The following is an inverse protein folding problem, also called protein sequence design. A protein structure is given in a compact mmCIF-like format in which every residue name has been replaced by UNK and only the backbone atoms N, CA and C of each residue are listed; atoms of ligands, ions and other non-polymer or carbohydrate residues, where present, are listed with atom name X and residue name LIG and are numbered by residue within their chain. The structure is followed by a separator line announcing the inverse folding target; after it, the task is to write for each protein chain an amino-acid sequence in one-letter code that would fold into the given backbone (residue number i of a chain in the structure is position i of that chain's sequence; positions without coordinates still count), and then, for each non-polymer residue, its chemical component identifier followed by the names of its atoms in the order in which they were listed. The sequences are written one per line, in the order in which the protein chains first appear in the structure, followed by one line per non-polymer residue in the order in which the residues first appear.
data_IF_747713661827
#
_entry.id   IF_747713661827
#
_cell.length_a   1.000
_cell.length_b   1.000
_cell.length_c   1.000
_cell.angle_alpha   90.00
_cell.angle_beta   90.00
_cell.angle_gamma   90.00
#
_symmetry.space_group_name_H-M   'P 1'
#
loop_
_entity.id
_entity.type
_entity.pdbx_description
1 polymer ?
#
# COMPACT_ATOMS: atom_id res chain seq x y z
N UNK A 1 -19.14 18.99 -6.27
CA UNK A 1 -18.57 18.10 -7.22
C UNK A 1 -17.60 18.72 -8.30
N UNK A 2 -17.85 19.74 -8.79
CA UNK A 2 -17.13 20.33 -9.78
C UNK A 2 -15.58 20.87 -9.29
N UNK A 3 -15.80 21.49 -7.95
CA UNK A 3 -13.98 21.41 -7.40
C UNK A 3 -13.58 20.64 -7.08
N UNK A 4 -14.05 19.41 -6.53
CA UNK A 4 -13.16 17.81 -6.42
C UNK A 4 -12.54 17.19 -7.50
N UNK A 5 -13.58 17.14 -8.52
CA UNK A 5 -12.90 16.58 -10.08
C UNK A 5 -11.73 17.93 -10.68
N UNK A 6 -11.86 19.38 -10.49
CA UNK A 6 -10.79 20.36 -10.79
C UNK A 6 -9.66 20.01 -9.50
N UNK A 7 -9.77 19.82 -8.25
CA UNK A 7 -8.37 19.58 -7.73
C UNK A 7 -8.01 18.10 -7.86
N UNK A 8 -8.74 16.74 -8.66
CA UNK A 8 -7.83 16.01 -9.13
C UNK A 8 -7.17 16.08 -10.58
N UNK A 9 -7.97 17.10 -11.30
CA UNK A 9 -7.52 17.25 -12.55
C UNK A 9 -5.96 18.15 -12.57
N UNK A 10 -6.26 18.63 -11.49
CA UNK A 10 -4.65 19.80 -11.41
C UNK A 10 -3.41 18.88 -10.42
N UNK A 11 -4.18 18.08 -9.94
CA UNK A 11 -3.27 16.90 -9.10
C UNK A 11 -2.79 16.00 -10.61
N UNK A 12 -3.23 15.27 -11.07
CA UNK A 12 -3.18 14.53 -12.15
C UNK A 12 -2.24 15.48 -13.15
N UNK A 13 -2.79 16.58 -13.72
CA UNK A 13 -2.03 17.41 -14.54
C UNK A 13 -0.43 17.36 -14.10
N UNK A 14 -0.60 17.89 -12.69
CA UNK A 14 0.57 18.41 -12.14
C UNK A 14 1.70 17.15 -11.87
N UNK A 15 1.04 16.05 -11.74
CA UNK A 15 2.39 14.85 -12.25
C UNK A 15 2.70 14.78 -13.22
N UNK A 16 1.87 14.77 -14.38
CA UNK A 16 2.23 14.93 -15.62
C UNK A 16 3.21 15.72 -16.51
N UNK A 17 2.86 17.00 -15.75
CA UNK A 17 3.95 17.92 -16.17
C UNK A 17 5.37 18.10 -15.68
N UNK A 18 5.62 17.30 -14.37
CA UNK A 18 6.71 16.80 -14.03
C UNK A 18 7.49 16.15 -14.62
N UNK A 19 6.84 15.29 -15.75
CA UNK A 19 7.72 14.26 -16.13
C UNK A 19 8.50 14.97 -17.60
N UNK A 20 8.60 15.82 -18.17
CA UNK A 20 8.68 16.33 -19.36
C UNK A 20 9.96 17.05 -19.44
N UNK A 21 10.88 16.82 -18.14
CA UNK A 21 12.25 17.84 -18.38
C UNK A 21 13.74 16.42 -18.07
N UNK A 22 14.34 16.13 -19.37
CA UNK A 22 15.61 15.64 -18.65
C UNK A 22 16.16 16.50 -20.09
N UNK A 23 17.19 16.85 -19.02
CA UNK A 23 18.28 18.25 -19.58
C UNK A 23 19.36 17.22 -19.67
N UNK A 24 20.15 17.20 -21.49
CA UNK A 24 21.07 16.48 -21.81
C UNK A 24 22.55 17.13 -21.64
N UNK A 25 22.90 16.76 -20.60
CA UNK A 25 24.84 16.76 -20.22
C UNK A 25 25.99 16.54 -21.33
N UNK A 26 26.48 17.36 -21.42
CA UNK A 26 27.06 17.38 -22.21
C UNK A 26 28.46 16.88 -21.61
N UNK A 27 29.31 16.10 -22.45
CA UNK A 27 30.16 15.07 -22.47
C UNK A 27 31.37 15.29 -22.45
N UNK A 28 32.64 16.10 -21.47
CA UNK A 28 33.95 16.47 -22.25
C UNK A 28 34.39 14.71 -21.68
N UNK A 29 35.77 14.53 -21.73
CA UNK A 29 36.22 13.20 -21.54
C UNK A 29 36.97 13.58 -20.37
N UNK A 30 36.45 12.42 -19.15
CA UNK A 30 37.30 12.78 -17.88
C UNK A 30 38.46 12.84 -17.89
N UNK A 31 39.41 13.52 -17.09
CA UNK A 31 40.81 13.06 -17.24
C UNK A 31 41.07 12.42 -15.75
N UNK A 32 42.17 11.78 -15.38
CA UNK A 32 43.04 10.75 -14.15
C UNK A 32 42.91 11.81 -13.01
N UNK A 33 42.52 11.45 -12.21
CA UNK A 33 43.13 12.16 -10.92
C UNK A 33 44.73 12.04 -10.77
N UNK A 34 45.33 13.21 -9.62
CA UNK A 34 46.97 12.92 -9.79
C UNK A 34 47.08 11.96 -9.20
N UNK A 35 46.10 11.14 -8.49
CA UNK A 35 46.85 9.68 -6.97
C UNK A 35 46.57 8.71 -8.38
N UNK A 36 45.63 8.58 -9.04
CA UNK A 36 45.74 7.31 -10.17
C UNK A 36 46.08 7.41 -10.85
N UNK A 37 47.10 8.61 -11.98
CA UNK A 37 48.08 8.43 -12.47
C UNK A 37 49.41 8.43 -12.09
N UNK A 38 49.58 7.80 -10.46
CA UNK A 38 50.75 7.48 -10.14
C UNK A 38 50.07 6.12 -9.96
N UNK A 39 48.91 5.33 -9.89
CA UNK A 39 48.82 3.98 -9.71
C UNK A 39 48.71 3.11 -11.21
N UNK A 40 48.57 3.98 -11.60
CA UNK A 40 48.59 3.90 -13.56
C UNK A 40 49.92 3.70 -13.85
N UNK A 41 50.86 4.10 -14.02
CA UNK A 41 52.55 4.52 -14.02
C UNK A 41 52.85 3.45 -13.06
N UNK A 42 52.63 2.96 -11.54
CA UNK A 42 53.37 1.85 -10.85
C UNK A 42 52.63 0.42 -11.40
N UNK A 43 51.77 0.73 -12.02
CA UNK A 43 51.07 -0.93 -12.84
C UNK A 43 51.77 -1.19 -13.99
N UNK A 44 51.75 0.00 -15.27
CA UNK A 44 52.96 0.27 -16.09
C UNK A 44 54.16 -0.69 -15.74
N UNK A 45 54.69 -0.40 -14.58
CA UNK A 45 56.50 -0.99 -14.68
C UNK A 45 55.92 -2.28 -14.26
N UNK A 46 54.86 -2.71 -13.72
CA UNK A 46 55.36 -4.58 -13.67
C UNK A 46 54.78 -5.34 -15.06
N UNK A 47 55.04 -4.75 -16.44
CA UNK A 47 55.02 -4.97 -17.69
C UNK A 47 53.98 -5.97 -17.81
N UNK A 48 52.48 -5.65 -17.71
CA UNK A 48 51.72 -6.31 -18.03
C UNK A 48 50.98 -6.01 -18.45
N UNK A 49 50.89 -5.10 -19.39
CA UNK A 49 50.76 -4.00 -20.40
C UNK A 49 51.66 -3.23 -21.17
N UNK A 50 51.59 -3.08 -22.17
CA UNK A 50 52.26 -1.86 -23.09
C UNK A 50 51.53 -0.63 -22.51
N UNK A 51 51.65 0.54 -22.49
CA UNK A 51 51.29 2.33 -22.10
C UNK A 51 50.29 2.54 -23.68
N UNK A 52 50.92 1.75 -24.64
CA UNK A 52 50.53 1.96 -26.07
C UNK A 52 49.40 1.05 -26.06
N UNK A 53 48.73 0.19 -25.48
CA UNK A 53 48.20 -1.20 -26.28
C UNK A 53 46.99 -1.23 -25.36
N UNK A 54 45.98 -0.16 -25.82
CA UNK A 54 44.34 0.12 -25.50
C UNK A 54 43.12 -1.37 -24.96
N UNK A 55 43.99 -1.94 -25.52
CA UNK A 55 43.45 -3.29 -25.55
C UNK A 55 43.48 -4.03 -24.29
N UNK A 56 44.97 -3.96 -23.84
CA UNK A 56 45.54 -5.16 -23.21
C UNK A 56 45.12 -4.16 -21.73
N UNK A 57 45.10 -2.55 -21.22
CA UNK A 57 45.04 -2.01 -20.64
C UNK A 57 43.48 -2.07 -20.29
N UNK A 58 42.48 -2.58 -21.21
CA UNK A 58 40.86 -2.91 -21.09
C UNK A 58 40.88 -3.99 -20.82
N UNK A 59 41.35 -4.84 -20.93
CA UNK A 59 41.03 -6.65 -20.89
C UNK A 59 41.34 -7.63 -20.05
N UNK A 60 43.27 -6.59 -19.64
CA UNK A 60 43.52 -7.38 -18.52
C UNK A 60 43.13 -7.62 -16.85
N UNK A 61 42.78 -8.58 -16.68
CA UNK A 61 42.20 -8.57 -15.27
C UNK A 61 43.56 -8.34 -14.10
N UNK A 62 44.42 -8.74 -14.38
CA UNK A 62 45.51 -8.60 -13.28
C UNK A 62 45.89 -7.17 -13.42
N UNK A 63 46.51 -6.31 -14.20
CA UNK A 63 46.63 -4.87 -14.62
C UNK A 63 45.29 -4.10 -13.83
N UNK A 64 44.12 -4.64 -14.41
CA UNK A 64 42.57 -3.46 -13.61
C UNK A 64 42.88 -4.08 -12.44
N UNK A 65 43.37 -5.39 -11.72
CA UNK A 65 43.18 -5.87 -10.21
C UNK A 65 44.36 -4.64 -9.58
N UNK A 66 45.42 -4.63 -9.56
CA UNK A 66 46.61 -3.79 -9.44
C UNK A 66 46.29 -2.57 -9.31
N UNK A 67 45.64 -1.78 -10.37
CA UNK A 67 45.12 -0.44 -10.58
C UNK A 67 44.56 -0.48 -9.48
N UNK A 68 42.83 -0.96 -9.36
CA UNK A 68 42.08 -1.41 -8.59
C UNK A 68 42.58 -1.29 -6.73
N UNK A 69 43.83 -2.19 -6.40
CA UNK A 69 44.39 -2.31 -5.26
C UNK A 69 45.28 -1.11 -4.96
N UNK A 70 45.85 -0.27 -6.18
CA UNK A 70 46.54 0.88 -5.58
C UNK A 70 45.53 2.12 -5.61
N UNK A 71 44.98 2.33 -6.31
CA UNK A 71 43.65 3.40 -6.05
C UNK A 71 42.54 4.15 -4.95
N UNK A 72 42.15 2.26 -4.59
CA UNK A 72 41.55 2.33 -3.18
C UNK A 72 42.47 2.16 -1.96
N UNK A 73 44.04 1.94 -2.10
CA UNK A 73 44.75 2.49 -0.63
C UNK A 73 45.28 3.98 -0.67
N UNK A 74 45.10 4.31 -2.43
CA UNK A 74 45.89 6.16 -2.37
C UNK A 74 45.04 7.35 -2.91
N UNK A 75 43.98 7.14 -3.03
CA UNK A 75 43.33 7.93 -3.82
C UNK A 75 41.64 8.14 -2.65
N UNK A 76 41.35 9.28 -2.67
CA UNK A 76 40.15 9.55 -1.64
C UNK A 76 38.98 8.53 -2.89
N UNK A 77 37.62 8.40 -1.82
CA UNK A 77 36.69 7.67 -2.82
C UNK A 77 36.05 8.57 -3.81
N UNK A 78 36.13 9.64 -3.86
CA UNK A 78 35.52 10.49 -5.26
C UNK A 78 36.37 10.46 -6.34
N UNK A 79 37.60 10.63 -6.11
CA UNK A 79 39.48 10.01 -7.07
C UNK A 79 38.97 8.63 -7.24
N UNK A 80 38.66 8.13 -6.62
CA UNK A 80 38.35 6.63 -6.95
C UNK A 80 37.25 6.10 -7.98
N UNK A 81 36.21 7.01 -7.76
CA UNK A 81 35.12 7.20 -8.68
C UNK A 81 35.32 7.75 -10.13
N UNK A 82 36.36 8.74 -9.95
CA UNK A 82 36.36 9.43 -11.33
C UNK A 82 37.29 8.63 -11.97
N UNK A 83 38.41 8.07 -11.59
CA UNK A 83 38.97 7.14 -11.76
C UNK A 83 38.44 5.66 -12.77
N UNK A 84 37.49 5.43 -11.44
CA UNK A 84 36.75 4.49 -12.82
C UNK A 84 36.03 4.58 -13.78
N UNK A 85 35.34 5.43 -13.80
CA UNK A 85 34.80 6.72 -15.15
C UNK A 85 35.92 7.40 -16.12
N UNK A 86 36.47 7.77 -15.88
CA UNK A 86 37.89 7.23 -17.02
C UNK A 86 38.22 6.12 -17.48
N UNK A 87 38.57 5.15 -16.69
CA UNK A 87 38.72 4.10 -17.53
C UNK A 87 37.94 2.90 -17.87
N UNK A 88 36.79 3.31 -17.49
CA UNK A 88 35.39 2.92 -18.37
C UNK A 88 35.46 3.64 -19.43
N UNK A 89 34.57 5.26 -19.46
CA UNK A 89 34.94 6.07 -20.96
C UNK A 89 35.51 5.68 -21.87
N UNK A 90 36.89 5.33 -21.54
CA UNK A 90 38.14 4.96 -22.30
C UNK A 90 38.45 3.85 -22.69
N UNK A 91 37.87 2.69 -22.32
CA UNK A 91 37.51 1.43 -22.71
C UNK A 91 36.17 1.31 -23.56
N UNK A 92 35.49 2.52 -23.71
CA UNK A 92 34.11 1.81 -24.32
C UNK A 92 33.27 1.23 -23.34
N UNK A 93 33.21 1.24 -22.44
CA UNK A 93 32.38 0.40 -21.63
C UNK A 93 30.63 1.02 -21.88
N UNK A 94 29.68 0.22 -21.71
CA UNK A 94 28.17 0.72 -21.97
C UNK A 94 27.78 1.72 -20.51
N UNK A 95 27.46 2.45 -20.33
CA UNK A 95 26.95 3.65 -19.27
C UNK A 95 25.40 3.00 -19.26
N UNK A 96 24.92 2.42 -17.99
CA UNK A 96 23.53 2.30 -17.73
C UNK A 96 23.03 3.21 -17.41
N UNK A 97 21.79 3.17 -17.79
CA UNK A 97 20.89 4.17 -17.39
C UNK A 97 19.21 3.57 -17.27
N UNK A 98 18.88 3.29 -15.82
CA UNK A 98 17.40 3.26 -15.60
C UNK A 98 16.63 4.41 -15.44
N UNK A 99 16.46 5.10 -15.15
CA UNK A 99 16.30 5.93 -14.53
C UNK A 99 14.69 6.34 -15.07
N UNK A 100 14.72 6.71 -16.51
CA UNK A 100 13.58 6.84 -16.83
C UNK A 100 12.56 5.57 -17.06
N UNK A 101 12.92 4.60 -16.84
CA UNK A 101 12.28 3.21 -16.55
C UNK A 101 11.60 3.11 -15.31
N UNK A 102 12.12 3.98 -14.29
CA UNK A 102 11.62 3.99 -12.99
C UNK A 102 10.90 4.69 -13.07
N UNK A 103 10.46 5.97 -13.23
CA UNK A 103 10.20 7.45 -13.10
C UNK A 103 8.50 6.67 -14.23
N UNK A 104 8.72 5.99 -15.31
CA UNK A 104 7.34 5.81 -16.11
C UNK A 104 6.39 4.95 -15.21
N UNK A 105 7.22 3.60 -14.56
CA UNK A 105 6.64 3.01 -13.88
C UNK A 105 6.06 3.82 -12.31
N UNK A 106 7.23 4.19 -11.40
CA UNK A 106 6.47 5.30 -10.39
C UNK A 106 5.41 5.99 -10.69
N UNK A 107 5.39 7.02 -11.90
CA UNK A 107 4.01 7.60 -11.81
C UNK A 107 3.02 6.77 -12.27
N UNK A 108 2.90 5.59 -13.34
CA UNK A 108 2.26 4.99 -13.69
C UNK A 108 1.09 4.44 -12.60
N UNK A 109 2.34 3.95 -11.50
CA UNK A 109 1.77 3.23 -10.19
C UNK A 109 0.86 4.09 -9.57
N UNK A 110 1.23 5.61 -9.05
CA UNK A 110 0.95 6.39 -8.30
C UNK A 110 -0.11 6.69 -8.88
N UNK A 111 -0.60 7.02 -10.26
CA UNK A 111 -2.06 7.67 -11.30
C UNK A 111 -2.65 6.36 -10.66
N UNK A 112 -2.46 5.25 -10.79
CA UNK A 112 -3.28 4.01 -10.69
C UNK A 112 -3.86 3.64 -9.54
N UNK A 113 -2.90 4.14 -8.53
CA UNK A 113 -3.17 4.18 -6.65
C UNK A 113 -4.49 5.06 -6.52
N UNK A 114 -3.99 6.75 -7.14
CA UNK A 114 -4.58 7.54 -6.85
C UNK A 114 -6.51 7.34 -7.54
N UNK A 115 -6.03 7.06 -8.85
CA UNK A 115 -7.71 6.93 -9.39
C UNK A 115 -8.33 5.67 -8.59
N UNK A 116 -8.15 4.67 -7.98
CA UNK A 116 -8.24 3.65 -7.05
C UNK A 116 -8.93 4.35 -5.75
N UNK A 117 -8.29 5.38 -5.19
CA UNK A 117 -8.18 6.08 -3.56
C UNK A 117 -10.05 6.63 -4.33
N UNK A 118 -9.88 7.59 -5.42
CA UNK A 118 -10.61 8.37 -5.87
C UNK A 118 -12.27 8.00 -6.08
N UNK A 119 -12.18 6.75 -6.91
CA UNK A 119 -13.02 5.93 -7.13
C UNK A 119 -13.98 5.33 -5.85
N UNK A 120 -12.91 5.20 -4.38
CA UNK A 120 -13.76 4.52 -3.08
C UNK A 120 -14.40 6.01 -2.91
N UNK A 121 -13.54 7.22 -2.75
CA UNK A 121 -14.53 8.47 -2.33
C UNK A 121 -15.56 8.68 -2.78
N UNK A 122 -15.45 8.15 -4.55
CA UNK A 122 -16.72 9.30 -4.83
C UNK A 122 -17.53 8.51 -4.90
N UNK A 123 -17.56 6.78 -4.52
CA UNK A 123 -18.77 6.08 -4.49
C UNK A 123 -19.56 6.65 -3.24
N UNK A 124 -18.51 6.69 -2.27
CA UNK A 124 -19.36 7.18 -0.99
C UNK A 124 -19.73 7.85 -0.61
N UNK A 125 -19.52 9.35 -1.41
CA UNK A 125 -20.10 10.22 -1.54
C UNK A 125 -21.19 10.34 -2.15
N UNK A 126 -21.27 9.60 -2.91
CA UNK A 126 -22.76 9.60 -4.55
C UNK A 126 -23.70 8.55 -3.77
N UNK A 127 -23.39 7.65 -2.97
CA UNK A 127 -23.95 6.60 -3.25
C UNK A 127 -24.31 5.87 -1.98
N UNK A 128 -23.21 6.22 -0.78
CA UNK A 128 -23.26 5.62 0.52
C UNK A 128 -23.63 6.99 1.61
N UNK A 129 -24.26 7.93 1.10
CA UNK A 129 -24.85 9.24 2.00
C UNK A 129 -23.44 9.16 2.88
N UNK A 130 -21.94 9.56 2.27
CA UNK A 130 -21.07 10.08 3.37
C UNK A 130 -20.58 8.98 4.56
N UNK A 131 -20.94 8.02 4.29
CA UNK A 131 -20.04 6.47 5.41
C UNK A 131 -18.96 6.80 5.48
N UNK A 132 -18.40 7.50 6.24
CA UNK A 132 -16.43 7.62 5.70
C UNK A 132 -16.15 6.88 7.33
N UNK A 133 -15.10 5.80 7.12
CA UNK A 133 -15.01 4.87 8.55
C UNK A 133 -13.75 5.49 8.35
N UNK A 134 -12.76 4.79 9.48
CA UNK A 134 -11.66 4.85 9.93
C UNK A 134 -10.29 4.54 8.50
N UNK A 135 -10.90 3.18 7.88
CA UNK A 135 -10.15 3.02 6.73
C UNK A 135 -9.92 3.42 5.28
N UNK A 136 -11.08 4.49 5.49
CA UNK A 136 -11.01 5.53 4.47
C UNK A 136 -10.19 6.89 4.84
N UNK A 137 -10.03 7.05 6.35
CA UNK A 137 -9.24 8.00 6.14
C UNK A 137 -7.59 7.56 6.22
N UNK A 138 -7.26 6.23 6.58
CA UNK A 138 -5.81 5.69 6.60
C UNK A 138 -5.16 5.47 5.13
N UNK A 139 -6.43 5.10 4.49
CA UNK A 139 -5.97 5.17 2.46
C UNK A 139 -5.95 6.62 2.42
N UNK A 140 -6.92 7.43 2.73
CA UNK A 140 -6.16 9.01 2.44
C UNK A 140 -4.58 9.23 2.51
N UNK A 141 -4.81 9.46 3.98
CA UNK A 141 -3.65 9.75 4.35
C UNK A 141 -2.24 9.32 3.51
N UNK A 142 -2.37 7.69 3.25
CA UNK A 142 -1.30 6.66 2.81
C UNK A 142 -1.09 7.54 1.37
N UNK A 143 -2.11 7.96 0.62
CA UNK A 143 -2.15 9.00 -0.16
C UNK A 143 -1.40 10.06 -0.65
N UNK A 144 -1.55 10.93 0.83
CA UNK A 144 -0.93 11.87 0.95
C UNK A 144 0.22 12.28 1.33
N UNK A 145 1.02 11.02 2.00
CA UNK A 145 1.93 10.55 2.34
C UNK A 145 2.89 9.90 1.24
N UNK A 146 2.12 9.23 0.08
CA UNK A 146 2.94 9.00 -1.12
C UNK A 146 3.16 10.15 -2.33
N UNK A 147 2.53 10.74 -2.21
CA UNK A 147 2.50 12.37 -2.73
C UNK A 147 4.26 12.57 -3.07
N UNK A 148 4.76 13.20 -1.52
CA UNK A 148 5.93 13.54 -1.47
C UNK A 148 7.07 12.71 -1.92
N UNK A 149 6.70 11.31 -1.91
CA UNK A 149 7.37 9.94 -2.18
C UNK A 149 7.88 10.35 -3.96
N UNK A 150 6.39 10.41 -4.50
CA UNK A 150 6.30 10.57 -6.03
C UNK A 150 7.21 11.60 -6.60
N UNK A 151 7.07 12.72 -5.92
CA UNK A 151 8.13 14.39 -6.05
C UNK A 151 9.40 13.98 -6.29
N UNK A 152 9.62 13.39 -4.95
CA UNK A 152 11.01 13.21 -4.30
C UNK A 152 11.47 12.16 -5.46
N UNK A 153 11.56 11.03 -6.51
CA UNK A 153 11.20 10.27 -7.30
C UNK A 153 11.81 10.89 -8.27
N UNK A 154 10.73 11.64 -8.89
CA UNK A 154 11.19 12.75 -10.37
C UNK A 154 12.12 13.53 -10.07
N UNK A 155 12.56 14.72 -9.13
CA UNK A 155 12.99 15.52 -9.01
C UNK A 155 14.16 15.47 -7.99
N UNK A 156 13.96 14.73 -6.84
CA UNK A 156 15.32 14.17 -6.29
C UNK A 156 15.89 13.45 -6.45
N UNK A 157 15.43 12.38 -6.35
CA UNK A 157 16.50 11.07 -6.75
C UNK A 157 16.92 10.50 -8.14
N UNK A 158 15.55 10.56 -9.32
CA UNK A 158 16.91 10.30 -10.87
C UNK A 158 16.82 11.63 -10.86
N UNK A 159 16.65 12.83 -10.83
CA UNK A 159 17.10 14.30 -11.55
C UNK A 159 18.54 13.89 -11.04
N UNK A 160 19.03 13.58 -9.53
CA UNK A 160 20.72 13.35 -9.33
C UNK A 160 21.22 12.27 -9.60
N UNK A 161 20.95 11.28 -9.99
CA UNK A 161 21.31 9.98 -10.62
C UNK A 161 21.22 8.43 -10.60
N UNK A 162 19.74 8.40 -9.90
CA UNK A 162 19.63 7.22 -9.19
C UNK A 162 19.29 6.28 -10.58
N UNK A 163 19.65 5.07 -10.79
CA UNK A 163 19.61 4.31 -11.75
C UNK A 163 20.40 4.64 -13.00
N UNK A 164 21.78 5.87 -12.53
CA UNK A 164 22.95 5.36 -13.50
C UNK A 164 24.10 4.93 -12.62
N UNK A 165 25.07 4.53 -13.39
CA UNK A 165 25.97 4.15 -12.45
C UNK A 165 26.50 4.93 -11.58
N UNK A 166 27.12 4.94 -10.60
CA UNK A 166 27.68 5.71 -9.37
C UNK A 166 28.75 6.67 -9.85
N UNK A 167 29.87 6.08 -10.67
CA UNK A 167 31.43 6.48 -11.28
C UNK A 167 30.99 7.78 -12.22
N UNK A 168 29.63 7.77 -12.68
CA UNK A 168 29.45 9.01 -13.33
C UNK A 168 29.12 10.16 -13.11
N UNK A 169 28.58 9.55 -11.80
CA UNK A 169 27.82 11.12 -10.72
C UNK A 169 28.82 12.02 -10.52
N UNK A 170 28.91 13.09 -10.01
CA UNK A 170 29.42 14.21 -9.19
C UNK A 170 28.91 13.80 -7.91
N UNK A 171 30.27 14.35 -7.23
CA UNK A 171 29.92 14.01 -5.43
C UNK A 171 29.16 15.03 -5.31
N UNK A 172 28.61 16.01 -5.52
CA UNK A 172 27.41 16.11 -5.06
C UNK A 172 25.81 15.85 -5.43
N UNK A 173 25.85 15.05 -6.29
CA UNK A 173 24.94 14.44 -6.85
C UNK A 173 24.60 12.83 -6.05
N UNK A 174 25.99 12.80 -5.65
CA UNK A 174 26.12 11.40 -5.07
C UNK A 174 25.11 11.40 -3.44
N UNK A 175 25.93 12.99 -2.86
CA UNK A 175 24.94 13.00 -1.58
C UNK A 175 23.50 14.10 -1.65
N UNK A 176 23.34 14.61 -2.41
CA UNK A 176 21.59 14.46 -3.22
C UNK A 176 20.82 13.17 -3.35
N UNK A 177 21.58 12.28 -4.24
CA UNK A 177 20.44 11.12 -4.07
C UNK A 177 20.64 10.38 -2.77
N UNK A 178 21.58 10.65 -1.68
CA UNK A 178 21.72 9.88 -0.56
C UNK A 178 20.68 10.85 0.30
N UNK A 179 20.74 12.04 0.71
CA UNK A 179 20.04 12.79 0.97
C UNK A 179 18.47 12.06 0.96
N UNK A 180 18.05 11.91 -0.26
CA UNK A 180 16.53 11.97 -0.80
C UNK A 180 15.82 10.74 -0.48
N UNK A 181 16.85 9.80 -0.73
CA UNK A 181 16.96 8.25 -0.33
C UNK A 181 16.15 8.11 1.48
N UNK A 182 17.67 8.80 1.93
CA UNK A 182 16.93 9.31 3.54
C UNK A 182 15.65 9.40 3.78
N UNK A 183 14.91 10.30 3.01
CA UNK A 183 13.62 11.22 3.17
C UNK A 183 12.59 9.90 3.04
N UNK A 184 12.86 9.36 1.74
CA UNK A 184 12.09 8.16 1.17
C UNK A 184 12.08 7.16 2.24
N UNK A 185 13.01 6.64 2.68
CA UNK A 185 13.24 5.42 3.63
C UNK A 185 12.04 5.90 4.99
N UNK A 186 12.27 6.50 5.67
CA UNK A 186 11.33 7.18 6.79
C UNK A 186 9.96 7.34 6.42
N UNK A 187 9.57 7.93 4.96
CA UNK A 187 8.25 8.00 4.48
C UNK A 187 7.83 6.58 3.77
N UNK A 188 8.62 5.60 3.37
CA UNK A 188 8.44 4.48 3.57
C UNK A 188 8.14 3.19 4.54
N UNK A 189 8.16 3.46 6.11
CA UNK A 189 8.07 3.15 6.63
C UNK A 189 6.29 3.68 7.41
N UNK A 190 6.43 4.93 6.94
CA UNK A 190 5.08 5.52 7.58
C UNK A 190 4.00 5.11 6.65
N UNK A 191 4.15 4.85 5.01
CA UNK A 191 3.18 4.68 3.83
C UNK A 191 2.82 3.14 4.63
N UNK A 192 3.94 1.79 4.52
CA UNK A 192 3.48 0.64 4.83
C UNK A 192 2.60 0.42 6.19
N UNK A 193 3.34 1.32 7.13
CA UNK A 193 2.44 1.32 8.64
C UNK A 193 0.90 1.61 8.48
N UNK A 194 0.55 2.89 7.56
CA UNK A 194 -0.41 3.51 7.21
C UNK A 194 -1.65 2.58 6.59
N UNK A 195 -1.13 1.50 5.23
CA UNK A 195 -1.39 0.66 4.49
C UNK A 195 -2.35 -0.18 5.22
N UNK A 196 -1.34 -1.01 6.18
CA UNK A 196 -1.64 -2.13 7.44
C UNK A 196 -2.78 -1.66 8.10
N UNK A 197 -2.89 -0.61 8.85
CA UNK A 197 -3.52 0.51 9.46
C UNK A 197 -4.83 0.41 8.73
N UNK A 198 -5.09 0.64 7.56
CA UNK A 198 -6.20 0.74 6.89
C UNK A 198 -6.84 -0.49 6.34
N UNK A 199 -6.09 -1.56 6.23
CA UNK A 199 -6.53 -3.10 5.83
C UNK A 199 -7.29 -3.65 7.24
N UNK A 200 -6.81 -3.28 8.61
CA UNK A 200 -6.73 -3.62 9.39
C UNK A 200 -8.47 -2.67 10.49
N UNK A 201 -8.72 -1.99 9.65
CA UNK A 201 -9.28 -1.19 10.40
C UNK A 201 -10.80 -1.55 9.47
N UNK A 202 -10.12 -2.13 7.89
CA UNK A 202 -11.02 -2.38 7.36
C UNK A 202 -11.88 -3.47 7.25
N UNK A 203 -11.46 -4.55 8.44
CA UNK A 203 -11.18 -5.81 9.11
C UNK A 203 -12.37 -5.93 10.27
N UNK A 204 -11.89 -4.81 10.99
CA UNK A 204 -12.84 -4.16 11.88
C UNK A 204 -14.11 -3.91 11.95
N UNK A 205 -14.42 -3.63 10.43
CA UNK A 205 -15.91 -3.54 10.37
C UNK A 205 -16.81 -4.19 9.66
N UNK A 206 -16.27 -5.28 8.82
CA UNK A 206 -16.13 -6.33 8.55
C UNK A 206 -17.03 -7.65 9.27
N UNK A 207 -15.89 -7.81 10.46
CA UNK A 207 -15.66 -8.65 11.09
C UNK A 207 -16.47 -8.03 12.38
N UNK A 208 -18.02 -8.31 12.87
CA UNK A 208 -18.18 -7.79 14.34
C UNK A 208 -17.94 -8.56 15.30
N UNK A 209 -17.36 -10.16 15.28
CA UNK A 209 -17.30 -10.73 16.29
C UNK A 209 -16.30 -10.57 17.32
N UNK A 210 -17.07 -10.18 18.97
CA UNK A 210 -16.11 -10.09 19.89
C UNK A 210 -14.94 -10.47 19.93
N UNK A 211 -14.71 -11.83 19.85
CA UNK A 211 -13.33 -12.28 19.59
C UNK A 211 -12.24 -12.01 18.36
N UNK A 212 -12.66 -11.94 17.23
CA UNK A 212 -11.91 -11.44 16.56
C UNK A 212 -11.49 -9.61 16.74
N UNK A 213 -12.82 -9.01 17.16
CA UNK A 213 -12.46 -7.18 17.56
C UNK A 213 -11.23 -7.48 18.41
N UNK A 214 -11.06 -8.28 19.62
CA UNK A 214 -9.71 -8.34 20.32
C UNK A 214 -8.84 -8.71 19.85
N UNK A 215 -8.66 -9.58 18.69
CA UNK A 215 -7.46 -10.02 18.09
C UNK A 215 -7.05 -8.64 17.18
N UNK A 216 -8.16 -8.21 16.49
CA UNK A 216 -7.72 -7.32 15.41
C UNK A 216 -7.07 -5.88 16.52
N UNK A 217 -7.73 -5.44 17.31
CA UNK A 217 -7.37 -4.19 17.98
C UNK A 217 -5.99 -4.65 19.03
N UNK A 218 -5.46 -6.39 19.24
CA UNK A 218 -4.19 -6.10 19.33
C UNK A 218 -3.18 -6.34 18.28
N UNK A 219 -3.40 -6.70 16.96
CA UNK A 219 -2.92 -6.15 16.08
C UNK A 219 -2.79 -4.98 15.67
N UNK A 220 -3.96 -4.06 15.49
CA UNK A 220 -3.52 -2.56 15.32
C UNK A 220 -2.53 -1.78 16.66
N UNK A 221 -2.36 -2.32 17.78
CA UNK A 221 -1.73 -1.80 18.94
C UNK A 221 -0.15 -1.96 18.10
N UNK A 222 -0.09 -2.95 18.01
CA UNK A 222 1.58 -3.82 17.54
C UNK A 222 1.84 -3.05 15.98
N UNK A 223 0.89 -2.65 15.22
CA UNK A 223 1.29 -1.86 14.02
C UNK A 223 1.72 -0.86 14.32
N UNK A 224 0.90 -0.05 14.80
CA UNK A 224 1.68 1.28 15.81
C UNK A 224 2.89 1.49 16.14
N UNK A 225 2.54 0.65 17.18
CA UNK A 225 3.86 0.24 18.12
C UNK A 225 5.12 0.22 16.94
N UNK A 226 5.36 -1.25 16.28
CA UNK A 226 6.17 -1.40 15.26
C UNK A 226 6.03 -0.35 14.03
N UNK A 227 5.37 0.71 13.52
CA UNK A 227 5.32 1.46 12.43
C UNK A 227 6.53 2.47 12.74
N UNK A 228 5.57 3.19 14.39
CA UNK A 228 6.62 4.17 15.26
C UNK A 228 7.39 4.19 15.51
N UNK A 229 8.34 2.92 16.12
CA UNK A 229 10.06 2.33 15.77
C UNK A 229 10.43 2.18 14.99
N UNK A 230 10.06 1.74 14.01
CA UNK A 230 10.75 2.20 12.53
C UNK A 230 11.16 3.36 12.33
N UNK A 231 10.04 4.17 12.23
CA UNK A 231 9.89 5.28 11.75
C UNK A 231 11.31 6.22 12.63
N UNK A 232 11.04 6.24 13.67
CA UNK A 232 11.67 6.65 15.04
C UNK A 232 13.40 5.85 14.37
N UNK A 233 13.59 4.94 14.18
CA UNK A 233 14.87 4.14 14.23
C UNK A 233 15.36 4.63 12.62
N UNK A 234 14.37 4.98 11.79
CA UNK A 234 15.22 5.59 10.09
C UNK A 234 15.56 6.89 10.39
N UNK A 235 14.72 8.24 10.86
CA UNK A 235 15.30 9.02 11.48
C UNK A 235 16.48 9.61 12.30
N UNK A 236 16.22 8.31 13.37
CA UNK A 236 17.59 8.88 14.04
C UNK A 236 18.32 7.66 13.88
N UNK A 237 19.27 7.35 12.95
CA UNK A 237 19.71 5.91 12.16
C UNK A 237 21.51 6.55 12.69
N UNK A 238 21.70 7.42 12.28
CA UNK A 238 22.79 8.24 12.07
C UNK A 238 23.09 9.38 13.34
N UNK A 239 24.31 9.23 13.81
CA UNK A 239 24.87 10.46 15.30
C UNK A 239 26.18 11.04 14.69
N UNK A 240 25.83 12.55 13.95
CA UNK A 240 24.92 13.26 13.58
C UNK A 240 23.96 13.00 12.69
N UNK A 241 22.74 12.65 12.51
CA UNK A 241 21.54 12.96 11.28
C UNK A 241 22.15 13.24 9.48
N UNK A 242 23.17 14.17 9.84
CA UNK A 242 23.75 14.38 8.42
C UNK A 242 24.84 13.57 8.02
N UNK A 243 25.41 12.93 8.63
CA UNK A 243 26.35 11.66 8.88
C UNK A 243 25.84 10.57 7.77
N UNK A 244 24.30 10.32 7.76
CA UNK A 244 24.12 9.51 6.42
C UNK A 244 24.04 9.43 5.23
N UNK A 245 23.99 11.18 4.32
CA UNK A 245 24.51 11.14 3.53
C UNK A 245 25.78 11.64 3.39
N UNK A 246 26.29 12.37 4.16
CA UNK A 246 27.96 12.54 4.13
C UNK A 246 28.77 11.25 4.37
N UNK A 247 28.67 10.38 4.89
CA UNK A 247 29.47 9.15 4.70
C UNK A 247 30.41 8.20 3.86
N UNK A 248 29.83 8.58 2.93
CA UNK A 248 30.20 8.11 1.36
C UNK A 248 31.71 8.55 1.22
N UNK A 249 31.92 9.45 1.44
CA UNK A 249 33.32 10.34 0.76
C UNK A 249 34.21 10.05 1.51
N UNK A 250 33.98 9.74 3.49
CA UNK A 250 35.42 9.38 4.17
C UNK A 250 35.59 10.06 4.55
N UNK A 251 34.92 11.73 4.66
CA UNK A 251 35.86 12.67 5.32
C UNK A 251 34.90 12.87 6.40
N UNK A 252 33.78 12.60 6.64
CA UNK A 252 32.94 13.33 7.91
C UNK A 252 33.37 12.15 8.72
N UNK A 253 32.78 12.26 10.18
CA UNK A 253 33.21 11.56 11.20
C UNK A 253 31.55 11.34 12.16
N UNK A 254 31.15 9.92 12.27
CA UNK A 254 30.32 9.83 12.75
C UNK A 254 29.75 8.15 13.22
N UNK A 255 28.62 8.09 13.59
CA UNK A 255 28.53 6.25 13.77
C UNK A 255 26.89 6.63 13.57
N UNK A 256 26.72 5.23 12.71
CA UNK A 256 25.39 5.15 12.13
C UNK A 256 24.63 3.48 12.83
N UNK A 257 23.74 3.39 12.98
CA UNK A 257 23.44 2.30 13.12
C UNK A 257 23.49 1.15 11.54
N UNK A 258 23.33 -0.06 11.55
CA UNK A 258 23.39 -0.71 10.26
C UNK A 258 22.32 -0.65 9.58
N UNK A 259 22.00 0.08 8.36
CA UNK A 259 20.62 0.39 7.39
C UNK A 259 20.23 -1.06 6.92
N UNK A 260 21.08 -2.12 6.97
CA UNK A 260 21.00 -3.31 6.04
C UNK A 260 20.11 -4.32 7.57
N UNK A 261 20.90 -4.35 8.62
CA UNK A 261 19.98 -4.39 10.04
C UNK A 261 18.48 -4.43 10.06
N UNK A 262 17.93 -2.64 10.21
CA UNK A 262 16.66 -1.93 9.97
C UNK A 262 15.75 -2.53 9.57
N UNK A 263 16.11 -2.34 7.81
CA UNK A 263 16.04 -2.63 6.53
C UNK A 263 15.12 -4.43 6.69
N UNK A 264 15.90 -4.79 7.05
CA UNK A 264 16.06 -6.29 6.85
C UNK A 264 14.73 -6.90 8.08
N UNK A 265 15.23 -6.30 9.29
CA UNK A 265 13.75 -6.42 10.53
C UNK A 265 12.50 -5.85 9.86
N UNK A 266 12.59 -4.70 9.93
CA UNK A 266 11.69 -4.35 8.77
C UNK A 266 10.82 -4.92 7.83
N UNK A 267 11.56 -5.49 7.03
CA UNK A 267 10.73 -6.65 5.85
C UNK A 267 10.58 -7.83 6.37
N UNK A 268 10.92 -8.39 7.38
CA UNK A 268 11.03 -9.80 8.23
C UNK A 268 9.52 -9.71 8.66
N UNK A 269 9.84 -8.60 9.54
CA UNK A 269 8.31 -8.25 9.78
C UNK A 269 6.95 -7.81 9.55
N UNK A 270 6.99 -7.04 8.74
CA UNK A 270 6.16 -6.78 7.78
C UNK A 270 5.58 -7.60 6.78
N UNK A 271 6.69 -8.87 6.48
CA UNK A 271 5.90 -10.26 5.70
C UNK A 271 5.02 -10.83 6.81
N UNK A 272 5.31 -11.24 7.77
CA UNK A 272 5.25 -11.61 8.98
C UNK A 272 3.51 -11.16 9.19
N UNK A 273 3.15 -9.92 9.12
CA UNK A 273 2.29 -9.25 9.30
C UNK A 273 1.45 -9.43 8.39
N UNK A 274 2.05 -9.47 6.98
CA UNK A 274 0.91 -9.88 5.93
C UNK A 274 0.44 -11.17 5.85
N UNK A 275 1.38 -12.18 6.26
CA UNK A 275 0.78 -13.32 6.02
C UNK A 275 -0.65 -13.20 7.53
N UNK A 276 0.11 -12.76 8.40
CA UNK A 276 -0.83 -12.68 9.62
C UNK A 276 -2.38 -11.47 9.41
N UNK A 277 -2.30 -11.25 8.64
CA UNK A 277 -3.75 -10.32 8.10
C UNK A 277 -4.41 -11.36 6.92
N UNK A 278 -3.28 -12.18 6.08
CA UNK A 278 -3.98 -12.85 5.33
C UNK A 278 -4.55 -14.56 6.42
N UNK A 279 -4.18 -14.49 7.64
CA UNK A 279 -4.86 -15.70 8.28
C UNK A 279 -6.19 -15.60 8.77
N UNK A 280 -6.51 -14.21 9.26
CA UNK A 280 -7.18 -13.29 10.11
C UNK A 280 -9.08 -13.52 9.38
N UNK A 281 -8.98 -13.27 8.04
CA UNK A 281 -10.13 -13.54 7.18
C UNK A 281 -10.51 -15.25 6.89
N UNK A 282 -8.83 -15.88 6.52
CA UNK A 282 -9.34 -17.71 6.63
C UNK A 282 -9.97 -18.21 7.43
N UNK A 283 -9.26 -17.96 8.78
CA UNK A 283 -9.57 -18.22 9.86
C UNK A 283 -11.13 -18.33 9.86
N UNK A 284 -11.66 -17.17 9.90
CA UNK A 284 -13.49 -16.64 10.12
C UNK A 284 -14.24 -17.69 9.10
N UNK A 285 -13.44 -17.28 8.37
CA UNK A 285 -14.23 -18.57 6.97
C UNK A 285 -14.56 -19.80 7.06
N UNK A 286 -13.44 -20.14 7.67
CA UNK A 286 -13.28 -21.36 8.18
C UNK A 286 -15.05 -21.89 9.25
N UNK A 287 -14.87 -21.31 9.92
CA UNK A 287 -16.29 -21.17 11.26
C UNK A 287 -17.60 -20.82 10.50
N UNK A 288 -17.29 -20.41 9.40
CA UNK A 288 -18.54 -19.74 8.72
C UNK A 288 -18.90 -20.21 7.49
N UNK A 289 -20.22 -21.06 6.90
CA UNK A 289 -21.02 -21.56 5.96
C UNK A 289 -21.55 -20.23 5.28
N UNK A 290 -20.94 -19.67 4.75
CA UNK A 290 -21.15 -18.43 3.49
C UNK A 290 -21.78 -18.77 2.22
N UNK A 291 -22.73 -17.98 2.37
CA UNK A 291 -23.10 -17.76 0.71
C UNK A 291 -22.20 -17.97 -0.34
N UNK A 292 -22.27 -18.63 -1.50
CA UNK A 292 -20.86 -18.70 -2.96
C UNK A 292 -20.76 -17.19 -2.94
N UNK A 293 -21.59 -15.94 -2.93
CA UNK A 293 -21.42 -14.39 -3.13
C UNK A 293 -20.51 -14.10 -2.38
N UNK A 294 -21.31 -14.47 -1.18
CA UNK A 294 -19.60 -14.16 -0.08
C UNK A 294 -18.48 -14.63 -0.32
N UNK A 295 -18.32 -15.50 -0.27
CA UNK A 295 -16.84 -16.49 -0.70
C UNK A 295 -16.10 -15.93 -1.41
N UNK A 296 -16.67 -15.21 -3.22
CA UNK A 296 -15.88 -14.55 -3.87
C UNK A 296 -15.09 -13.23 -3.62
N UNK A 297 -15.97 -12.93 -2.65
CA UNK A 297 -15.04 -11.39 -2.41
C UNK A 297 -14.12 -11.55 -1.58
N UNK A 298 -13.90 -12.64 -0.69
CA UNK A 298 -12.92 -12.90 0.18
C UNK A 298 -11.71 -13.33 -0.68
N UNK A 299 -12.38 -14.20 -1.45
CA UNK A 299 -11.51 -14.94 -2.25
C UNK A 299 -10.50 -13.94 -3.19
N UNK A 300 -11.05 -13.11 -3.50
CA UNK A 300 -10.13 -11.94 -4.08
C UNK A 300 -9.16 -10.89 -3.53
N UNK A 301 -9.80 -10.81 -2.00
CA UNK A 301 -8.77 -10.23 -1.01
C UNK A 301 -8.01 -11.19 -0.46
N UNK A 302 -8.04 -12.35 -0.79
CA UNK A 302 -6.74 -13.43 -0.56
C UNK A 302 -5.83 -13.23 -1.54
N UNK A 303 -6.64 -13.39 -2.74
CA UNK A 303 -5.72 -13.26 -4.24
C UNK A 303 -4.18 -12.17 -3.88
N UNK A 304 -5.15 -11.13 -3.92
CA UNK A 304 -4.54 -9.66 -3.63
C UNK A 304 -3.42 -9.50 -2.44
N UNK A 305 -3.86 -9.79 -1.55
CA UNK A 305 -3.19 -10.19 -0.22
C UNK A 305 -1.95 -11.14 -0.39
N UNK A 306 -1.73 -12.06 -1.21
CA UNK A 306 -0.86 -12.97 -1.47
C UNK A 306 0.15 -12.26 -2.52
N UNK A 307 -1.01 -11.55 -3.30
CA UNK A 307 0.65 -10.64 -4.36
C UNK A 307 1.23 -9.65 -3.52
N UNK A 308 0.47 -8.58 -2.75
CA UNK A 308 1.36 -8.17 -1.62
C UNK A 308 2.47 -8.44 -1.08
N UNK A 309 2.36 -9.70 -0.41
CA UNK A 309 3.01 -11.36 0.76
C UNK A 309 4.20 -10.68 -0.88
N UNK A 310 4.05 -11.64 -2.13
CA UNK A 310 5.22 -11.79 -2.89
C UNK A 310 5.76 -10.51 -2.93
N UNK A 311 5.38 -9.62 -3.32
CA UNK A 311 6.07 -8.10 -3.09
C UNK A 311 6.93 -7.85 -2.50
N UNK A 312 6.38 -8.07 -1.07
CA UNK A 312 7.50 -7.77 -0.10
C UNK A 312 8.31 -8.81 0.00
N UNK A 313 8.47 -10.13 -0.39
CA UNK A 313 9.59 -11.00 -0.55
C UNK A 313 10.34 -10.87 -1.55
N UNK A 314 10.23 -10.09 -2.58
CA UNK A 314 10.94 -9.90 -3.88
C UNK A 314 11.96 -8.66 -3.03
N UNK A 315 10.96 -7.44 -2.64
CA UNK A 315 11.86 -6.55 -2.24
C UNK A 315 13.08 -6.55 -0.72
N UNK A 316 12.40 -7.81 0.07
CA UNK A 316 13.52 -8.46 0.65
C UNK A 316 15.00 -8.82 0.06
N UNK A 317 14.57 -9.80 -1.31
CA UNK A 317 15.56 -10.30 -1.72
C UNK A 317 16.33 -8.97 -2.54
N UNK A 318 15.59 -8.48 -3.09
CA UNK A 318 16.51 -6.69 -3.63
C UNK A 318 17.36 -6.03 -2.46
N UNK A 319 16.63 -6.00 -0.89
CA UNK A 319 17.50 -5.62 0.09
C UNK A 319 18.76 -6.27 0.50
N UNK A 320 18.49 -7.41 0.23
CA UNK A 320 19.65 -8.53 0.27
C UNK A 320 20.30 -8.07 -0.69
N UNK A 321 20.32 -8.30 -2.07
CA UNK A 321 21.31 -8.23 -3.06
C UNK A 321 22.19 -6.86 -2.89
N UNK A 322 21.55 -5.67 -2.97
CA UNK A 322 21.75 -4.79 -2.28
C UNK A 322 22.97 -4.47 -1.26
N UNK A 323 23.05 -5.10 -0.76
CA UNK A 323 24.20 -5.03 0.35
C UNK A 323 25.33 -5.83 0.13
N UNK A 324 25.35 -6.62 -1.13
CA UNK A 324 26.33 -7.28 -1.79
C UNK A 324 26.82 -6.35 -3.11
N UNK A 325 26.12 -5.58 -3.03
CA UNK A 325 26.33 -5.02 -4.63
C UNK A 325 27.61 -3.65 -4.78
N UNK A 326 27.99 -3.64 -5.77
CA UNK A 326 29.05 -2.10 -5.47
C UNK A 326 28.54 -1.37 -6.48
N UNK A 327 27.58 -1.47 -7.26
CA UNK A 327 27.18 0.35 -7.20
C UNK A 327 25.56 0.56 -6.93
N UNK A 328 25.97 1.32 -6.00
CA UNK A 328 25.14 1.81 -4.89
C UNK A 328 24.01 2.64 -5.63
N UNK A 329 23.93 3.41 -6.57
CA UNK A 329 23.30 3.96 -7.60
C UNK A 329 22.01 3.07 -7.91
N UNK A 330 22.66 1.76 -8.75
CA UNK A 330 21.72 0.99 -9.12
C UNK A 330 20.93 0.62 -8.31
N UNK A 331 21.75 -0.31 -7.42
CA UNK A 331 21.06 -1.38 -6.07
C UNK A 331 20.08 -0.49 -5.51
N UNK A 332 19.92 0.88 -5.10
CA UNK A 332 18.86 1.56 -4.78
C UNK A 332 17.68 1.58 -5.63
N UNK A 333 18.31 1.83 -6.83
CA UNK A 333 16.68 1.76 -7.99
C UNK A 333 16.37 0.61 -7.51
N UNK A 334 16.58 -0.56 -7.62
CA UNK A 334 15.87 -1.84 -7.74
C UNK A 334 14.73 -2.29 -5.75
N UNK A 335 15.37 -1.39 -5.14
CA UNK A 335 14.77 -1.28 -4.09
C UNK A 335 13.31 -0.24 -4.06
N UNK A 336 14.05 1.19 -4.95
CA UNK A 336 12.50 2.21 -4.45
C UNK A 336 11.71 1.44 -5.81
N UNK A 337 12.23 0.65 -6.66
CA UNK A 337 11.01 0.17 -7.47
C UNK A 337 9.98 -0.74 -6.86
N UNK A 338 10.89 -1.97 -6.29
CA UNK A 338 9.79 -2.73 -5.16
C UNK A 338 9.61 -2.01 -4.34
N UNK A 339 9.66 -1.06 -3.72
CA UNK A 339 8.81 -0.07 -2.34
C UNK A 339 7.66 0.33 -2.96
N UNK A 340 8.04 1.00 -3.89
CA UNK A 340 7.08 1.80 -4.83
C UNK A 340 5.98 0.94 -5.47
N UNK A 341 6.39 -0.64 -5.95
CA UNK A 341 5.21 -1.42 -5.98
C UNK A 341 4.36 -1.82 -4.80
N UNK A 342 5.10 -1.82 -3.53
CA UNK A 342 4.74 -2.69 -3.01
C UNK A 342 3.47 -1.59 -1.98
N UNK A 343 3.72 -0.54 -1.93
CA UNK A 343 2.49 0.73 -1.50
C UNK A 343 1.70 1.49 -2.40
N UNK A 344 1.68 1.23 -3.59
CA UNK A 344 0.75 1.32 -4.62
C UNK A 344 -0.22 0.04 -4.64
N UNK A 345 0.39 -1.15 -4.60
CA UNK A 345 -0.35 -2.55 -4.76
C UNK A 345 -1.26 -2.41 -3.00
N UNK A 346 -0.76 -2.01 -1.98
CA UNK A 346 -1.42 -1.95 -0.71
C UNK A 346 -2.10 -1.14 -0.63
N UNK A 347 -1.99 0.11 -1.56
CA UNK A 347 -3.36 1.40 -1.19
C UNK A 347 -4.24 0.59 -2.57
N UNK A 348 -4.19 -0.05 -3.70
CA UNK A 348 -4.85 -0.58 -4.35
C UNK A 348 -5.71 -1.80 -3.76
N UNK A 349 -5.09 -2.90 -3.16
CA UNK A 349 -5.75 -3.80 -2.23
C UNK A 349 -6.54 -3.18 -1.15
N UNK A 350 -6.27 -2.17 -0.47
CA UNK A 350 -6.97 -1.66 0.45
C UNK A 350 -8.44 -0.96 -0.24
N UNK A 351 -8.51 -0.42 -1.55
CA UNK A 351 -9.33 -0.11 -2.45
C UNK A 351 -10.51 -1.32 -2.92
N UNK A 352 -9.82 -2.13 -3.46
CA UNK A 352 -10.42 -3.26 -4.25
C UNK A 352 -12.02 -3.63 -3.64
N UNK A 353 -12.75 -3.49 -1.79
CA UNK A 353 -13.72 -4.49 -1.39
C UNK A 353 -14.98 -2.62 -2.06
N UNK A 354 -14.35 -1.32 -2.06
CA UNK A 354 -15.43 -0.57 -2.50
C UNK A 354 -15.09 -0.57 -4.31
N UNK A 355 -14.15 -0.98 -5.05
CA UNK A 355 -14.53 -1.42 -6.26
C UNK A 355 -15.11 -2.11 -6.96
N UNK A 356 -15.34 -3.17 -5.96
CA UNK A 356 -16.17 -4.42 -5.78
C UNK A 356 -17.67 -3.76 -6.29
N UNK A 357 -18.41 -3.18 -5.02
CA UNK A 357 -19.28 -2.56 -4.62
C UNK A 357 -19.71 -1.36 -6.17
N UNK A 358 -18.90 -0.81 -6.67
CA UNK A 358 -18.86 0.28 -7.54
C UNK A 358 -19.44 -1.05 -9.11
N UNK A 359 -18.23 -1.87 -9.26
CA UNK A 359 -18.68 -2.94 -10.62
C UNK A 359 -20.22 -3.54 -10.33
N UNK A 360 -20.47 -3.75 -9.60
CA UNK A 360 -22.23 -4.71 -8.93
C UNK A 360 -22.95 -3.72 -9.39
N UNK A 361 -22.83 -2.16 -9.13
CA UNK A 361 -23.58 -0.98 -9.36
C UNK A 361 -23.90 -0.63 -10.64
N UNK A 362 -22.37 -0.73 -11.55
CA UNK A 362 -22.76 -0.39 -12.99
C UNK A 362 -22.51 -1.45 -13.72
N UNK A 363 -22.44 -2.71 -13.54
CA UNK A 363 -22.67 -3.71 -14.45
C UNK A 363 -23.61 -4.79 -13.64
N UNK A 364 -25.17 -4.68 -13.34
CA UNK A 364 -25.90 -5.34 -12.87
C UNK A 364 -26.29 -6.81 -13.40
N UNK A 365 -25.98 -6.67 -14.72
CA UNK A 365 -26.17 -8.14 -15.40
C UNK A 365 -25.02 -8.78 -15.03
N UNK A 366 -23.96 -8.70 -14.26
CA UNK A 366 -23.10 -9.80 -13.84
C UNK A 366 -23.32 -10.17 -12.47
N UNK A 367 -23.91 -9.92 -12.03
CA UNK A 367 -24.65 -10.07 -10.36
C UNK A 367 -25.74 -11.19 -11.01
N UNK A 368 -25.85 -11.94 -11.19
CA UNK A 368 -26.82 -12.71 -11.64
C UNK A 368 -28.25 -12.83 -10.98
N UNK A 369 -29.34 -12.40 -11.82
CA UNK A 369 -30.60 -11.91 -11.44
C UNK A 369 -31.66 -12.36 -10.51
N UNK A 370 -30.81 -12.21 -9.02
CA UNK A 370 -32.24 -12.84 -8.17
C UNK A 370 -32.65 -11.67 -7.12
N UNK A 371 -32.06 -10.52 -7.27
CA UNK A 371 -32.70 -9.51 -6.28
C UNK A 371 -33.94 -8.62 -7.34
N UNK A 372 -34.33 -9.14 -8.21
CA UNK A 372 -35.17 -7.85 -9.19
C UNK A 372 -37.10 -9.10 -9.04
N UNK A 373 -37.18 -10.02 -8.49
CA UNK A 373 -38.17 -10.92 -8.18
C UNK A 373 -39.31 -10.34 -6.92
N UNK A 374 -38.82 -9.66 -5.80
CA UNK A 374 -39.30 -10.01 -4.50
C UNK A 374 -40.14 -8.40 -3.89
N UNK A 375 -39.80 -7.46 -4.74
CA UNK A 375 -40.37 -6.17 -4.04
C UNK A 375 -41.19 -5.69 -5.22
N UNK A 376 -41.69 -6.44 -6.34
CA UNK A 376 -43.13 -5.88 -6.91
C UNK A 376 -44.07 -6.19 -7.58
N UNK A 377 -44.51 -7.38 -6.74
CA UNK A 377 -45.79 -8.49 -6.96
C UNK A 377 -46.84 -7.91 -5.77
N UNK A 378 -46.28 -6.79 -4.62
CA UNK A 378 -47.07 -6.80 -3.28
C UNK A 378 -47.74 -5.29 -3.81
N UNK A 379 -48.22 -5.02 -4.30
CA UNK A 379 -48.69 -3.44 -4.62
C UNK A 379 -49.84 -3.27 -6.08
N UNK A 380 -49.82 -4.74 -6.73
CA UNK A 380 -50.76 -4.70 -7.96
C UNK A 380 -52.13 -5.87 -7.77
N UNK A 381 -52.78 -6.33 -6.75
CA UNK A 381 -53.57 -7.05 -6.27
C UNK A 381 -54.48 -6.64 -5.61
N UNK A 382 -55.01 -5.88 -5.73
CA UNK A 382 -56.52 -4.78 -4.95
C UNK A 382 -56.88 -3.94 -6.68
N UNK A 383 -57.72 -4.57 -6.73
CA UNK A 383 -58.72 -3.78 -7.77
C UNK A 383 -59.42 -5.17 -8.88
N UNK A 384 -59.98 -5.25 -8.47
CA UNK A 384 -61.17 -5.84 -9.49
C UNK A 384 -61.73 -6.93 -9.24
N UNK A 385 -62.66 -7.61 -8.35
CA UNK A 385 -63.56 -8.56 -8.77
C UNK A 385 -64.40 -8.58 -7.95
N UNK A 386 -65.86 -7.80 -7.79
CA UNK A 386 -67.26 -8.34 -7.45
C UNK A 386 -67.83 -9.37 -8.11
N UNK A 387 -68.25 -10.60 -7.99
CA UNK A 387 -69.17 -11.37 -8.59
C UNK A 387 -69.37 -12.64 -8.84
N UNK A 388 -69.02 -14.09 -8.36
CA UNK A 388 -70.30 -14.68 -8.23
C UNK A 388 -70.00 -15.85 -7.37
N UNK A 389 -71.42 -16.23 -6.59
CA UNK A 389 -71.67 -17.87 -6.15
C UNK A 389 -71.12 -18.65 -5.97
N UNK A 390 -70.95 -19.58 -4.63
CA UNK A 390 -70.78 -20.66 -4.39
C UNK A 390 -69.24 -21.79 -4.54
N UNK A 391 -69.63 -21.79 -3.25
CA UNK A 391 -68.87 -23.43 -2.64
C UNK A 391 -68.19 -23.39 -1.84
N UNK A 392 -68.30 -23.69 -0.56
CA UNK A 392 -68.04 -24.86 0.61
C UNK A 392 -66.75 -25.19 0.33
N UNK A 393 -65.75 -24.29 1.29
CA UNK A 393 -64.67 -24.98 2.11
C UNK A 393 -64.00 -24.08 2.74
N UNK A 394 -63.70 -24.66 4.43
CA UNK A 394 -62.65 -24.07 4.80
C UNK A 394 -61.92 -22.46 5.06
N UNK A 395 -61.59 -21.64 6.36
CA UNK A 395 -61.56 -20.50 6.66
C UNK A 395 -59.82 -20.77 6.71
N UNK A 396 -59.22 -19.94 5.66
CA UNK A 396 -58.31 -19.21 6.05
C UNK A 396 -57.93 -17.94 6.81
N UNK A 397 -57.70 -17.69 7.69
CA UNK A 397 -57.39 -16.45 8.32
C UNK A 397 -56.43 -15.33 7.55
N UNK A 398 -57.00 -14.01 7.03
CA UNK A 398 -55.96 -12.93 6.64
C UNK A 398 -56.53 -12.08 7.45
N UNK A 399 -55.05 -11.81 8.04
CA UNK A 399 -54.93 -10.72 9.45
C UNK A 399 -55.39 -9.36 8.35
N UNK A 400 -56.62 -8.48 9.00
CA UNK A 400 -57.16 -7.77 8.46
C UNK A 400 -56.29 -6.35 9.04
N UNK A 401 -55.59 -5.73 8.38
CA UNK A 401 -55.10 -4.12 9.27
C UNK A 401 -56.13 -3.08 9.19
N UNK A 402 -56.84 -3.37 10.06
CA UNK A 402 -57.78 -2.03 10.02
C UNK A 402 -57.08 -0.70 10.55
N UNK A 403 -57.09 0.38 10.45
CA UNK A 403 -56.57 1.55 10.74
C UNK A 403 -57.98 2.47 10.76
N UNK A 404 -57.97 2.64 12.28
CA UNK A 404 -59.56 3.13 12.69
C UNK A 404 -58.70 4.62 12.47
N UNK A 405 -59.51 5.71 11.69
CA UNK A 405 -59.28 7.19 11.98
C UNK A 405 -60.49 7.59 12.54
N UNK A 406 -60.29 7.67 13.94
CA UNK A 406 -61.01 8.46 15.07
C UNK A 406 -60.62 9.85 14.50
N UNK A 407 -61.57 10.72 14.10
CA UNK A 407 -61.63 12.43 14.40
C UNK A 407 -62.39 12.73 15.63
N UNK A 408 -60.76 13.61 16.31
CA UNK A 408 -61.61 14.88 17.27
C UNK A 408 -60.80 15.29 17.04
N UNK A 409 -61.58 16.83 16.92
CA UNK A 409 -61.24 18.03 16.42
C UNK A 409 -60.71 18.78 17.86
N UNK A 410 -59.54 19.89 17.90
CA UNK A 410 -59.07 20.28 19.09
C UNK A 410 -58.16 19.57 20.12
N UNK A 411 -56.90 19.67 20.25
CA UNK A 411 -56.31 21.01 20.99
C UNK A 411 -54.70 20.56 20.40
N UNK A 412 -53.95 22.16 20.31
CA UNK A 412 -52.61 22.22 20.18
C UNK A 412 -51.76 22.45 21.33
N UNK A 413 -51.19 21.05 21.21
CA UNK A 413 -49.72 21.31 22.04
C UNK A 413 -49.22 20.03 21.86
N UNK A 414 -47.48 19.93 21.82
CA UNK A 414 -46.89 18.47 21.97
C UNK A 414 -47.18 17.19 20.99
N UNK A 415 -45.83 17.27 19.95
CA UNK A 415 -45.78 16.18 19.26
C UNK A 415 -44.77 15.73 19.55
N UNK A 416 -44.96 14.55 20.69
CA UNK A 416 -44.10 13.02 20.88
C UNK A 416 -45.04 12.39 19.88
N UNK A 417 -44.69 11.52 18.61
CA UNK A 417 -45.04 10.18 18.29
C UNK A 417 -44.98 9.07 18.91
N UNK A 418 -45.49 8.64 19.80
CA UNK A 418 -45.42 7.17 20.08
C UNK A 418 -45.76 6.11 19.62
N UNK A 419 -44.17 5.64 19.18
CA UNK A 419 -44.62 4.35 18.19
C UNK A 419 -44.93 3.21 19.46
N UNK A 420 -46.48 2.41 19.39
CA UNK A 420 -46.37 1.03 20.02
C UNK A 420 -46.49 -0.09 18.95
N UNK A 421 -45.28 -1.01 19.10
CA UNK A 421 -45.42 -2.01 18.23
C UNK A 421 -45.73 -3.09 19.28
N UNK A 422 -46.84 -4.19 18.78
CA UNK A 422 -47.32 -5.14 19.44
C UNK A 422 -47.03 -6.22 18.38
N UNK A 423 -46.81 -6.93 18.68
CA UNK A 423 -46.54 -8.38 18.20
C UNK A 423 -47.05 -9.22 18.61
N UNK A 424 -48.28 -9.78 18.13
CA UNK A 424 -48.78 -11.16 18.35
C UNK A 424 -48.15 -12.32 17.55
N UNK A 425 -47.56 -13.59 18.46
CA UNK A 425 -47.13 -14.73 17.54
C UNK A 425 -48.24 -15.81 17.92
N UNK A 426 -48.51 -16.44 16.60
CA UNK A 426 -49.40 -17.46 16.79
C UNK A 426 -48.76 -18.66 16.17
N UNK A 427 -48.68 -19.33 17.50
CA UNK A 427 -48.18 -20.84 16.89
C UNK A 427 -48.87 -21.63 16.20
N UNK A 428 -48.58 -22.75 15.46
CA UNK A 428 -49.56 -23.53 14.63
C UNK A 428 -48.75 -25.17 15.19
N UNK A 429 -49.56 -26.11 15.50
CA UNK A 429 -49.73 -27.22 15.95
C UNK A 429 -48.18 -27.96 15.13
N UNK A 430 -47.74 -27.44 14.34
CA UNK A 430 -46.48 -28.56 13.48
C UNK A 430 -45.40 -28.16 14.22
N UNK A 431 -44.86 -27.35 14.79
CA UNK A 431 -43.47 -26.60 15.54
C UNK A 431 -43.40 -27.27 17.04
N UNK A 432 -44.04 -28.23 17.29
CA UNK A 432 -43.59 -29.05 18.79
C UNK A 432 -42.91 -29.83 19.07
N UNK A 433 -42.17 -30.15 17.57
CA UNK A 433 -40.78 -31.15 17.50
C UNK A 433 -39.69 -30.73 17.97
N UNK A 434 -39.31 -29.18 17.89
CA UNK A 434 -38.05 -28.55 18.70
C UNK A 434 -37.66 -27.94 19.61
N UNK A 435 -38.41 -28.00 20.18
CA UNK A 435 -38.45 -26.81 21.68
C UNK A 435 -37.70 -27.62 22.90
N UNK A 436 -36.41 -26.92 22.88
CA UNK A 436 -35.35 -27.17 24.31
C UNK A 436 -36.24 -27.13 25.36
N UNK A 437 -36.19 -27.78 25.86
CA UNK A 437 -36.37 -27.48 27.68
C UNK A 437 -35.89 -26.51 28.21
N UNK A 438 -36.51 -25.16 28.76
CA UNK A 438 -36.07 -24.39 29.80
C UNK A 438 -36.07 -25.22 31.08
N UNK A 439 -34.90 -25.18 31.54
CA UNK A 439 -34.60 -25.11 33.45
C UNK A 439 -35.05 -24.33 33.54
N UNK A 440 -36.20 -24.59 35.65
CA UNK A 440 -36.61 -23.67 36.11
C UNK A 440 -35.31 -22.05 36.80
N UNK A 441 -35.22 -21.47 36.46
CA UNK A 441 -34.50 -20.42 37.44
C UNK A 441 -35.68 -20.53 38.20
N UNK A 442 -34.70 -20.79 40.03
CA UNK A 442 -35.24 -20.78 41.11
C UNK A 442 -35.06 -19.28 41.20
N UNK A 443 -36.03 -18.96 41.53
CA UNK A 443 -35.70 -17.26 42.38
C UNK A 443 -35.25 -17.50 43.98
N UNK A 444 -34.15 -16.78 43.78
CA UNK A 444 -33.80 -16.35 45.52
C UNK A 444 -34.39 -15.80 46.25
N UNK A 445 -34.94 -16.93 47.56
CA UNK A 445 -35.72 -16.06 48.46
C UNK A 445 -34.56 -14.76 49.36
N UNK A 446 -35.71 -14.09 49.35
CA UNK A 446 -35.60 -12.86 50.06
C UNK A 446 -35.62 -13.18 52.15
N UNK A 447 -34.12 -13.08 52.73
CA UNK A 447 -34.71 -13.22 53.97
C UNK A 447 -34.28 -12.02 54.67
N UNK A 448 -35.31 -11.71 55.53
CA UNK A 448 -34.92 -10.67 56.29
C UNK A 448 -34.39 -10.76 57.00
N UNK A 449 -33.23 -10.16 57.77
CA UNK A 449 -32.98 -9.60 59.18
C UNK A 449 -31.98 -8.22 59.07
#
# INVERSE_FOLDING_TARGET
MASFLRLVLVLVLGILAAAVQAQDASSSKPGYPACATKCIASAFAGDFCAPTNQTCICTNEQFQHNVTLCVSASCTIPEALATKNASLTNCGAPVHNRAESYVVLSNTMAILAAVCVMSRFGYKIVFAGLDVGWDDWFVMATLVAAMPSAVITVHGTTANGLGRDIWTLEPRQITNVLFYFYIMAWLYFLQVTLVKLAIIFFYMRIFPAREVQRVLWATTVFIVVWGFAFVVAAVFQCKPIHYFWTKWDGLHQGSCASANAVSWSNAAISIALDLWMLAIPLWQLRALKLHWKKKVGVALMFIVGTFVTVVSIIRLQSLVDFAKGSNATMDFMDVSIWSTVEICVGIICACLPSIRMILVKLFPGMSGSTLRSKGRQYYQQYGSDVRSKGARSQPRTVGVVTVDRSNSVHDVEDRHIKFQKTFTISYSDSDETDLVPMKDIQKPAKTHQ
#
